data_IF_999386433808
#
_entry.id   IF_999386433808
#
_cell.length_a   1.000
_cell.length_b   1.000
_cell.length_c   1.000
_cell.angle_alpha   90.00
_cell.angle_beta   90.00
_cell.angle_gamma   90.00
#
_symmetry.space_group_name_H-M   'P 1'
#
loop_
_entity.id
_entity.type
_entity.pdbx_description
1 polymer ?
#
# COMPACT_ATOMS: atom_id res chain seq x y z
N UNK A 1 14.21 8.70 14.29
CA UNK A 1 13.70 7.97 15.54
C UNK A 1 11.76 8.74 15.81
N UNK A 2 11.28 7.54 15.48
CA UNK A 2 9.49 8.30 15.63
C UNK A 2 9.50 8.56 17.03
N UNK A 3 9.70 9.41 17.77
CA UNK A 3 8.96 9.77 19.44
C UNK A 3 8.77 11.55 19.68
N UNK A 4 8.61 12.49 18.49
CA UNK A 4 8.37 13.54 18.92
C UNK A 4 6.62 14.12 18.74
N UNK A 5 6.03 13.32 17.74
CA UNK A 5 4.98 14.34 17.69
C UNK A 5 3.71 12.74 17.58
N UNK A 6 3.70 12.01 18.30
CA UNK A 6 2.35 11.33 18.48
C UNK A 6 2.13 10.31 16.84
N UNK A 7 3.64 10.29 16.23
CA UNK A 7 3.56 9.69 14.80
C UNK A 7 4.14 8.21 15.38
N UNK A 8 2.35 7.04 14.85
CA UNK A 8 3.51 5.49 14.87
C UNK A 8 3.92 5.15 13.48
N UNK A 9 5.19 4.56 14.19
CA UNK A 9 6.25 3.54 13.01
C UNK A 9 5.45 2.51 12.42
N UNK A 10 5.94 2.60 10.62
CA UNK A 10 5.31 1.45 10.03
C UNK A 10 6.61 1.06 9.58
N UNK A 11 6.48 -0.64 9.20
CA UNK A 11 7.87 -1.00 8.67
C UNK A 11 9.33 -0.88 9.16
N UNK A 12 9.00 -0.79 10.26
CA UNK A 12 10.62 -0.67 10.82
C UNK A 12 10.80 -1.72 12.38
N UNK A 13 12.13 -2.32 12.49
CA UNK A 13 12.16 -3.08 13.86
C UNK A 13 11.50 -2.60 14.92
N UNK A 14 10.29 -3.02 15.38
CA UNK A 14 10.23 -2.71 16.53
C UNK A 14 9.01 -1.72 16.67
N UNK A 15 8.12 -1.53 15.41
CA UNK A 15 7.14 -0.58 14.94
C UNK A 15 5.91 -1.30 15.43
N UNK A 16 4.89 -0.45 15.62
CA UNK A 16 3.56 -0.27 15.71
C UNK A 16 2.74 -1.21 14.74
N UNK A 17 3.34 -1.10 13.52
CA UNK A 17 2.56 -1.64 12.17
C UNK A 17 3.74 -2.21 11.51
N UNK A 18 3.84 -3.68 11.81
CA UNK A 18 4.67 -4.53 11.15
C UNK A 18 3.86 -5.53 10.42
N UNK A 19 4.32 -6.20 9.16
CA UNK A 19 4.08 -7.62 8.91
C UNK A 19 3.46 -8.52 9.69
N UNK A 20 2.02 -8.79 9.97
CA UNK A 20 1.85 -9.73 10.90
C UNK A 20 1.07 -10.70 10.32
N UNK A 21 0.76 -11.58 10.47
CA UNK A 21 -0.07 -12.79 10.32
C UNK A 21 -0.43 -13.16 8.49
N UNK A 22 1.10 -12.54 8.11
CA UNK A 22 0.90 -12.89 6.58
C UNK A 22 0.15 -11.69 5.89
N UNK A 23 -0.30 -10.57 6.54
CA UNK A 23 -1.03 -9.16 5.68
C UNK A 23 -0.01 -8.11 5.36
N UNK A 24 0.27 -7.01 4.78
CA UNK A 24 1.06 -6.42 4.17
C UNK A 24 0.60 -5.11 5.43
N UNK A 25 1.30 -4.15 5.40
CA UNK A 25 1.27 -3.16 6.79
C UNK A 25 -0.24 -2.25 6.39
N UNK A 26 -0.17 -2.13 4.99
CA UNK A 26 -1.60 -1.43 4.60
C UNK A 26 -2.78 -1.92 5.37
N UNK A 27 -3.05 -3.14 5.06
CA UNK A 27 -3.70 -3.97 5.52
C UNK A 27 -4.49 -3.98 7.17
N UNK A 28 -3.29 -3.90 7.79
CA UNK A 28 -3.67 -3.25 9.01
C UNK A 28 -4.03 -1.85 9.19
N UNK A 29 -3.36 -0.85 8.60
CA UNK A 29 -3.90 0.57 9.00
C UNK A 29 -5.48 0.06 8.68
N UNK A 30 -6.03 -0.45 7.54
CA UNK A 30 -7.29 -0.85 6.88
C UNK A 30 -8.27 -1.07 8.17
N UNK A 31 -7.39 -2.28 8.96
CA UNK A 31 -8.68 -2.68 10.16
C UNK A 31 -8.49 -1.64 11.05
N UNK A 32 -7.39 -1.18 11.35
CA UNK A 32 -7.36 -0.33 12.68
C UNK A 32 -8.14 1.30 12.55
N UNK A 33 -8.57 1.34 11.22
CA UNK A 33 -9.27 2.58 11.15
C UNK A 33 -10.55 2.15 10.42
N UNK A 34 -10.84 0.93 10.88
CA UNK A 34 -12.21 0.93 10.29
C UNK A 34 -12.84 1.12 8.96
N UNK A 35 -11.74 1.11 7.42
CA UNK A 35 -11.88 1.31 6.58
C UNK A 35 -12.25 0.86 5.53
N UNK A 36 -13.18 -0.81 6.42
CA UNK A 36 -12.90 -1.75 5.13
C UNK A 36 -14.22 -1.84 4.57
N UNK A 37 -15.14 -0.68 5.02
CA UNK A 37 -16.46 -0.53 4.56
C UNK A 37 -16.51 0.05 3.20
N UNK A 38 -15.13 0.26 2.78
CA UNK A 38 -14.93 1.09 1.05
C UNK A 38 -14.62 0.04 -0.11
N UNK A 39 -15.40 -0.77 -0.65
CA UNK A 39 -14.66 -1.87 -1.59
C UNK A 39 -14.02 -1.52 -2.11
N UNK A 40 -13.86 -0.03 -3.11
CA UNK A 40 -12.38 0.48 -3.70
C UNK A 40 -11.07 0.87 -2.40
N UNK A 41 -11.47 0.15 -1.55
CA UNK A 41 -10.20 0.72 -0.44
C UNK A 41 -9.88 -1.05 -0.16
N UNK A 42 -10.96 -1.95 -0.02
CA UNK A 42 -10.40 -3.02 -0.07
C UNK A 42 -10.21 -3.66 -1.26
N UNK A 43 -10.08 -3.68 -2.40
CA UNK A 43 -9.46 -3.61 -3.99
C UNK A 43 -8.05 -2.87 -3.70
N UNK A 44 -8.02 -1.63 -3.42
CA UNK A 44 -6.52 -1.08 -3.77
C UNK A 44 -5.33 -2.32 -2.42
N UNK A 45 -5.98 -2.29 -1.53
CA UNK A 45 -5.22 -3.39 -0.26
C UNK A 45 -5.03 -4.54 -0.74
N UNK A 46 -6.30 -5.27 -1.18
CA UNK A 46 -5.45 -6.45 -2.30
C UNK A 46 -4.34 -6.35 -3.18
N UNK A 47 -4.42 -5.23 -4.07
CA UNK A 47 -2.99 -5.02 -5.01
C UNK A 47 -2.11 -4.37 -4.52
N UNK A 48 -2.23 -4.01 -3.50
CA UNK A 48 -0.96 -3.28 -1.97
C UNK A 48 -0.04 -4.59 -2.08
N UNK A 49 -1.24 -5.66 -1.22
CA UNK A 49 -1.04 -7.01 -0.45
C UNK A 49 0.11 -7.94 -1.70
N UNK A 50 -0.63 -8.14 -2.79
CA UNK A 50 0.10 -8.77 -4.00
C UNK A 50 1.72 -7.86 -4.48
N UNK A 51 1.43 -6.74 -4.28
CA UNK A 51 2.83 -5.82 -4.36
C UNK A 51 3.91 -6.38 -3.84
N UNK A 52 3.36 -5.88 -2.30
CA UNK A 52 4.51 -6.22 -0.82
C UNK A 52 4.90 -7.67 -0.37
N UNK A 53 4.15 -8.60 -0.75
CA UNK A 53 4.51 -9.58 -0.03
C UNK A 53 4.67 -10.36 -1.24
N UNK A 54 5.75 -11.16 -1.78
CA UNK A 54 6.55 -11.92 -2.27
C UNK A 54 5.51 -13.31 -2.43
N UNK A 55 5.21 -13.57 -1.42
CA UNK A 55 4.57 -15.09 -1.71
C UNK A 55 3.02 -15.30 -2.31
N UNK A 56 2.64 -13.86 -2.33
CA UNK A 56 1.10 -13.68 -2.25
C UNK A 56 0.95 -13.21 -3.94
N UNK A 57 2.03 -12.20 -4.48
CA UNK A 57 2.84 -11.67 -5.56
C UNK A 57 1.81 -11.95 -6.45
N UNK A 58 1.26 -13.20 -6.84
CA UNK A 58 0.23 -13.90 -7.57
C UNK A 58 -1.12 -13.72 -7.76
N UNK A 59 -1.61 -13.27 -6.53
CA UNK A 59 -3.70 -13.19 -5.73
C UNK A 59 -4.26 -12.07 -6.67
N UNK A 60 -3.28 -10.88 -6.98
CA UNK A 60 -4.09 -9.72 -7.93
C UNK A 60 -2.62 -9.36 -8.98
N UNK A 61 -3.89 -9.64 -10.17
CA UNK A 61 -2.49 -9.36 -11.03
C UNK A 61 -1.95 -8.23 -11.86
N UNK A 62 -2.39 -7.28 -10.77
CA UNK A 62 -1.94 -5.98 -10.64
C UNK A 62 -0.64 -5.62 -9.92
N UNK A 63 -0.52 -6.44 -9.06
CA UNK A 63 0.40 -6.95 -8.05
C UNK A 63 1.91 -6.63 -8.68
N UNK A 64 2.06 -7.51 -9.69
CA UNK A 64 3.73 -7.71 -10.25
C UNK A 64 3.87 -6.32 -10.81
N UNK A 65 2.78 -5.32 -11.36
CA UNK A 65 3.28 -4.17 -12.11
C UNK A 65 3.45 -3.14 -11.11
N UNK A 66 2.44 -3.19 -10.12
CA UNK A 66 2.28 -2.06 -9.03
C UNK A 66 3.67 -2.44 -7.71
N UNK A 67 4.27 -3.41 -8.17
CA UNK A 67 5.87 -3.82 -7.18
C UNK A 67 6.90 -3.54 -8.40
N UNK A 68 6.68 -3.44 -9.63
CA UNK A 68 7.65 -3.04 -11.04
C UNK A 68 7.90 -1.79 -10.73
N UNK A 69 6.58 -1.15 -10.53
CA UNK A 69 6.73 0.90 -10.78
C UNK A 69 7.58 0.60 -9.98
N UNK A 70 6.83 0.79 -8.11
CA UNK A 70 7.33 0.58 -6.85
C UNK A 70 8.56 0.51 -6.49
N UNK A 71 9.28 -0.21 -7.18
CA UNK A 71 10.44 -0.73 -6.95
C UNK A 71 11.25 0.04 -8.00
N UNK A 72 11.21 0.36 -9.46
CA UNK A 72 11.41 1.60 -10.33
C UNK A 72 11.84 2.64 -9.60
N UNK A 73 10.93 3.53 -9.10
CA UNK A 73 10.97 4.14 -7.95
C UNK A 73 12.22 4.37 -6.77
N UNK A 74 11.68 2.86 -5.81
CA UNK A 74 13.49 3.25 -5.26
C UNK A 74 14.39 3.14 -6.24
N UNK A 75 14.75 2.66 -7.06
CA UNK A 75 16.01 2.46 -7.60
C UNK A 75 16.47 3.66 -8.10
N UNK A 76 15.42 5.19 -8.79
CA UNK A 76 15.44 5.77 -9.09
C UNK A 76 15.66 6.94 -8.29
N UNK A 77 15.08 6.84 -7.32
CA UNK A 77 14.87 8.15 -6.40
C UNK A 77 16.29 7.78 -5.01
N UNK A 78 16.38 6.45 -4.76
CA UNK A 78 16.96 5.82 -3.49
C UNK A 78 16.60 6.12 -1.96
N UNK A 79 17.12 6.66 -1.65
CA UNK A 79 17.13 7.43 -0.02
C UNK A 79 16.20 8.72 0.21
N UNK A 80 15.42 9.07 -0.98
CA UNK A 80 15.01 10.43 -1.22
C UNK A 80 13.18 10.39 -1.14
N UNK A 81 12.99 9.90 0.66
CA UNK A 81 11.35 8.89 0.63
C UNK A 81 11.03 10.38 0.30
N UNK A 82 10.75 11.72 0.83
CA UNK A 82 9.99 12.70 0.62
C UNK A 82 9.54 13.01 -0.95
N UNK A 83 10.85 12.59 -1.68
CA UNK A 83 10.37 12.65 -3.33
C UNK A 83 9.80 11.36 -3.79
N UNK A 84 9.82 10.69 -3.31
CA UNK A 84 8.93 9.30 -3.83
C UNK A 84 7.76 9.40 -3.55
N UNK A 85 7.38 10.17 -2.00
CA UNK A 85 6.23 10.54 -1.60
C UNK A 85 5.66 11.27 -2.59
N UNK A 86 5.87 12.06 -2.83
CA UNK A 86 5.33 13.21 -4.13
C UNK A 86 4.84 12.48 -5.17
N UNK A 87 5.74 12.08 -5.97
CA UNK A 87 6.19 11.35 -7.21
C UNK A 87 4.55 10.59 -7.33
N UNK A 88 4.33 10.01 -5.80
CA UNK A 88 4.08 8.28 -6.18
C UNK A 88 2.53 8.59 -5.87
N UNK A 89 2.42 9.49 -4.87
CA UNK A 89 1.07 9.76 -4.57
C UNK A 89 0.09 9.98 -5.21
N UNK A 90 0.59 10.53 -6.17
CA UNK A 90 -0.76 10.98 -7.29
C UNK A 90 -1.06 9.64 -8.41
N UNK A 91 -0.20 8.42 -8.16
CA UNK A 91 -0.43 6.88 -8.62
C UNK A 91 -1.61 6.29 -7.93
N UNK A 92 -1.01 6.26 -6.39
CA UNK A 92 -1.97 5.33 -5.75
C UNK A 92 -3.29 6.64 -5.98
N UNK A 93 -3.81 7.91 -5.89
CA UNK A 93 -4.42 8.38 -6.11
C UNK A 93 -5.23 7.66 -7.08
N UNK A 94 -4.73 7.49 -8.61
CA UNK A 94 -5.15 7.37 -9.80
C UNK A 94 -5.53 6.00 -9.83
N UNK A 95 -4.99 4.61 -9.33
CA UNK A 95 -5.30 3.23 -8.42
C UNK A 95 -6.66 3.20 -8.11
N UNK A 96 -6.98 4.27 -7.23
CA UNK A 96 -7.36 3.74 -6.12
C UNK A 96 -9.22 4.35 -7.04
N UNK A 97 -8.94 5.45 -7.95
CA UNK A 97 -10.31 6.15 -8.96
C UNK A 97 -10.18 4.85 -9.82
N UNK A 98 -9.28 4.06 -10.11
CA UNK A 98 -9.72 3.22 -11.25
C UNK A 98 -10.55 2.03 -10.51
N UNK A 99 -9.94 1.54 -8.95
CA UNK A 99 -10.34 0.53 -7.93
C UNK A 99 -11.96 0.85 -8.01
N UNK A 100 -12.59 2.52 -7.97
CA UNK A 100 -13.72 2.93 -7.66
C UNK A 100 -14.60 2.38 -8.90
N UNK A 101 -14.12 2.30 -9.97
CA UNK A 101 -14.41 2.52 -11.46
C UNK A 101 -14.95 1.20 -11.64
N UNK A 102 -14.01 -0.16 -11.38
CA UNK A 102 -13.87 -1.34 -11.05
C UNK A 102 -15.04 -2.21 -10.48
N UNK A 103 -15.05 -1.45 -8.95
CA UNK A 103 -15.95 -2.17 -8.12
C UNK A 103 -17.26 -1.58 -8.46
N UNK A 104 -17.67 -0.16 -8.99
CA UNK A 104 -19.15 0.18 -9.45
C UNK A 104 -19.41 0.01 -10.23
N UNK A 105 -18.51 -0.90 -11.40
CA UNK A 105 -18.80 -1.32 -12.57
C UNK A 105 -19.49 -2.99 -12.72
N UNK A 106 -19.08 -3.54 -11.16
CA UNK A 106 -19.58 -4.55 -10.73
C UNK A 106 -20.88 -4.68 -10.06
N UNK A 107 -21.41 -4.29 -10.24
CA UNK A 107 -22.88 -3.69 -9.94
C UNK A 107 -24.13 -4.01 -10.73
#
# INVERSE_FOLDING_TARGET
MAGQEGAHSYDAKGARYTHRDGKCSFDVLIEEFDLGKDPALVRLAEIVHAADVSEDRNTSPEGPGLYAIAHGFALVHGTKDHRKIELETPMYDALYAWCQAEVGSSS
#
